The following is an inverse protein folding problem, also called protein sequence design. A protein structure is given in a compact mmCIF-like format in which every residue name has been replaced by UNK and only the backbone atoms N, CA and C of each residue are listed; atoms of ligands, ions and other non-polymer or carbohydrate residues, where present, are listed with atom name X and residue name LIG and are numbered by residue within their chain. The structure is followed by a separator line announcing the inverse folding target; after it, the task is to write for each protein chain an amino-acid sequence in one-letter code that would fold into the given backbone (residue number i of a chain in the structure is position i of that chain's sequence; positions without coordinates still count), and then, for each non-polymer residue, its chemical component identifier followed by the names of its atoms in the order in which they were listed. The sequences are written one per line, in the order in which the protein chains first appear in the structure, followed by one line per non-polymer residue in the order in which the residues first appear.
data_IF_305117531009
#
_entry.id   IF_305117531009
#
_cell.length_a   1.000
_cell.length_b   1.000
_cell.length_c   1.000
_cell.angle_alpha   90.00
_cell.angle_beta   90.00
_cell.angle_gamma   90.00
#
_symmetry.space_group_name_H-M   'P 1'
#
loop_
_entity.id
_entity.type
_entity.pdbx_description
1 polymer ?
#
# COMPACT_ATOMS: atom_id res chain seq x y z
N UNK A 1 8.15 -1.66 6.28
CA UNK A 1 8.20 -2.59 5.60
C UNK A 1 7.47 -3.58 4.19
N UNK A 2 7.88 -3.60 3.11
CA UNK A 2 6.55 -4.44 2.61
C UNK A 2 7.29 -5.49 1.14
N UNK A 3 6.67 -6.14 1.03
CA UNK A 3 7.16 -7.40 -0.26
C UNK A 3 6.38 -6.42 -1.26
N UNK A 4 6.79 -6.94 -2.71
CA UNK A 4 6.52 -6.31 -4.22
C UNK A 4 5.60 -6.90 -4.55
N UNK A 5 4.64 -7.28 -4.06
CA UNK A 5 3.36 -7.98 -4.34
C UNK A 5 2.65 -5.96 -3.92
N UNK A 6 2.59 -5.45 -3.00
CA UNK A 6 2.10 -4.20 -2.94
C UNK A 6 2.61 -3.26 -4.11
N UNK A 7 3.53 -3.44 -4.84
CA UNK A 7 3.99 -2.24 -6.15
C UNK A 7 3.71 -3.03 -7.17
N UNK A 8 3.97 -4.27 -7.13
CA UNK A 8 2.77 -5.12 -8.42
C UNK A 8 1.68 -5.54 -8.78
N UNK A 9 0.65 -5.02 -7.60
CA UNK A 9 -0.36 -5.32 -8.04
C UNK A 9 -1.29 -4.77 -8.96
N UNK A 10 -1.88 -4.90 -9.79
CA UNK A 10 -2.24 -4.68 -10.62
C UNK A 10 -3.43 -4.24 -10.91
N UNK A 11 -3.81 -2.63 -12.05
CA UNK A 11 -5.08 -2.59 -11.99
C UNK A 11 -5.84 -3.11 -13.04
N UNK A 12 -7.07 -3.10 -13.35
CA UNK A 12 -7.89 -3.88 -14.71
C UNK A 12 -7.53 -2.88 -16.39
N UNK A 13 -6.70 -1.87 -15.94
CA UNK A 13 -5.88 -1.64 -17.40
C UNK A 13 -4.46 -2.24 -17.51
N UNK A 14 -3.97 -3.26 -16.56
CA UNK A 14 -2.92 -3.89 -16.42
C UNK A 14 -1.18 -3.09 -15.85
N UNK A 15 -1.45 -1.73 -15.56
CA UNK A 15 -0.74 -0.84 -14.84
C UNK A 15 -0.65 -1.27 -13.17
N UNK A 16 0.50 -1.38 -12.79
CA UNK A 16 1.33 -1.59 -11.60
C UNK A 16 0.49 -0.67 -10.83
N UNK A 17 0.69 -0.30 -9.15
CA UNK A 17 0.14 0.24 -8.52
C UNK A 17 1.55 1.07 -8.24
N UNK A 18 2.96 0.45 -8.56
CA UNK A 18 4.41 1.03 -8.16
C UNK A 18 4.28 1.85 -6.85
N UNK A 19 6.03 2.40 -6.72
CA UNK A 19 6.85 2.80 -5.34
C UNK A 19 5.76 4.23 -5.59
N UNK A 20 5.70 5.23 -6.63
CA UNK A 20 5.30 6.63 -6.20
C UNK A 20 3.83 6.47 -5.54
N UNK A 21 2.90 5.21 -5.84
CA UNK A 21 1.12 5.61 -5.34
C UNK A 21 1.58 5.43 -3.60
N UNK A 22 2.61 3.94 -3.51
CA UNK A 22 3.01 3.61 -2.36
C UNK A 22 3.33 4.94 -1.28
N UNK A 23 4.45 5.77 -2.04
CA UNK A 23 4.95 6.80 -1.38
C UNK A 23 4.27 7.92 -1.04
N UNK A 24 3.36 8.44 -1.91
CA UNK A 24 1.73 9.41 -1.61
C UNK A 24 1.09 8.71 -0.85
N UNK A 25 0.97 7.31 -0.34
CA UNK A 25 0.36 7.32 0.71
C UNK A 25 0.75 7.13 2.01
N UNK A 26 2.26 7.01 1.99
CA UNK A 26 2.81 7.33 3.24
C UNK A 26 4.02 8.85 3.48
N UNK A 27 3.54 9.83 2.49
CA UNK A 27 3.57 11.55 2.81
C UNK A 27 3.12 12.04 3.64
N UNK A 28 1.40 11.32 4.18
CA UNK A 28 1.12 11.98 4.66
C UNK A 28 0.82 12.27 6.57
N UNK A 29 0.94 13.23 7.22
CA UNK A 29 1.08 13.50 8.72
C UNK A 29 1.80 12.32 9.23
N UNK A 30 2.96 12.76 10.41
CA UNK A 30 3.56 11.82 11.17
C UNK A 30 2.76 11.59 12.37
N UNK A 31 1.78 11.83 12.41
CA UNK A 31 0.87 11.70 14.18
C UNK A 31 -0.42 10.29 13.42
N UNK A 32 -0.52 9.65 11.77
CA UNK A 32 -0.81 8.92 12.00
C UNK A 32 -0.21 7.23 12.62
N UNK A 33 -1.34 6.65 12.98
CA UNK A 33 -1.09 5.72 14.11
C UNK A 33 -0.64 4.46 13.06
N UNK A 34 0.24 4.12 13.69
CA UNK A 34 0.61 2.66 12.66
C UNK A 34 -0.65 1.72 11.94
N UNK A 35 -1.50 1.74 12.38
CA UNK A 35 -2.54 1.07 12.31
C UNK A 35 -3.38 1.70 10.98
N UNK A 36 -3.34 3.18 11.37
CA UNK A 36 -4.04 4.09 10.20
C UNK A 36 -3.55 3.79 9.47
N UNK A 37 -1.63 3.97 9.18
CA UNK A 37 -1.36 3.92 8.27
C UNK A 37 -1.05 2.34 7.04
N UNK A 38 -1.40 1.67 8.00
CA UNK A 38 -1.87 0.07 7.24
C UNK A 38 -2.77 0.16 6.70
N UNK A 39 -3.60 0.75 7.44
CA UNK A 39 -5.42 0.88 6.83
C UNK A 39 -4.97 1.14 5.53
N UNK A 40 -4.56 2.66 5.49
CA UNK A 40 -4.42 3.48 4.26
C UNK A 40 -3.90 3.13 2.97
N UNK A 41 -2.74 1.82 3.23
CA UNK A 41 -2.07 1.56 2.16
C UNK A 41 -3.17 0.77 1.48
N UNK A 42 -3.85 -0.57 2.30
CA UNK A 42 -4.44 -1.57 2.12
C UNK A 42 -5.79 -0.73 1.50
N UNK A 43 -6.08 -0.51 1.96
CA UNK A 43 -7.21 0.93 1.55
C UNK A 43 -6.98 1.05 -0.16
N UNK A 44 -5.98 1.64 -0.28
CA UNK A 44 -5.29 2.46 -1.28
C UNK A 44 -5.05 1.59 -2.74
N UNK A 45 -4.20 0.17 -2.45
CA UNK A 45 -4.04 -1.18 -3.39
C UNK A 45 -5.41 -1.54 -3.31
N UNK A 46 -6.63 -1.45 -2.65
CA UNK A 46 -7.50 -2.55 -3.09
C UNK A 46 -8.19 -1.52 -3.69
N UNK A 47 -8.30 -0.33 -3.97
CA UNK A 47 -8.97 0.93 -4.51
C UNK A 47 -8.48 0.46 -5.80
N UNK A 48 -7.17 0.62 -6.14
CA UNK A 48 -6.50 0.78 -7.54
C UNK A 48 -6.91 -0.50 -8.25
N UNK A 49 -6.61 -1.89 -8.02
CA UNK A 49 -6.89 -3.05 -7.98
C UNK A 49 -7.99 -3.46 -8.59
N UNK A 50 -9.27 -2.51 -7.99
CA UNK A 50 -10.45 -3.18 -8.01
C UNK A 50 -10.90 -4.34 -8.37
N UNK A 51 -11.47 -4.73 -9.45
CA UNK A 51 -12.04 -6.35 -9.19
C UNK A 51 -10.71 -7.25 -10.01
N UNK A 52 -10.12 -6.48 -10.34
CA UNK A 52 -8.54 -7.62 -10.84
C UNK A 52 -8.13 -8.25 -9.78
N UNK A 53 -7.90 -9.76 -10.35
CA UNK A 53 -7.37 -10.76 -9.98
C UNK A 53 -6.06 -9.90 -9.00
N UNK A 54 -6.02 -10.19 -7.61
CA UNK A 54 -4.73 -10.21 -7.07
C UNK A 54 -3.47 -11.07 -7.37
N UNK A 55 -2.49 -10.84 -8.34
CA UNK A 55 -1.63 -11.51 -8.83
C UNK A 55 -0.25 -12.31 -8.10
N UNK A 56 -0.06 -11.56 -6.13
CA UNK A 56 0.83 -12.27 -5.70
C UNK A 56 0.17 -11.87 -3.97
N UNK A 57 1.07 -12.20 -3.27
CA UNK A 57 0.34 -12.10 -1.53
C UNK A 57 1.10 -10.53 -1.37
N UNK A 58 0.35 -9.60 -0.74
CA UNK A 58 0.32 -8.30 -0.15
C UNK A 58 0.61 -8.34 1.17
N UNK A 59 1.66 -8.47 1.81
CA UNK A 59 2.53 -7.92 3.19
C UNK A 59 3.10 -6.72 3.02
N UNK A 60 2.23 -6.19 4.72
CA UNK A 60 2.83 -4.56 5.01
C UNK A 60 3.19 -4.73 6.74
N UNK A 61 4.31 -4.31 7.09
CA UNK A 61 4.49 -3.59 8.44
C UNK A 61 5.19 -2.59 8.49
N UNK A 62 4.15 -1.76 9.52
CA UNK A 62 4.76 -0.20 9.98
C UNK A 62 4.65 -0.63 11.49
N UNK A 63 6.19 0.07 11.89
CA UNK A 63 6.95 -0.20 12.78
C UNK A 63 7.17 1.61 13.37
N UNK A 64 6.92 1.86 14.67
CA UNK A 64 7.10 3.23 14.76
C UNK A 64 7.69 3.47 16.27
N UNK A 65 8.95 4.15 15.93
CA UNK A 65 9.55 4.50 17.33
C UNK A 65 8.91 5.64 18.02
N UNK A 66 8.37 5.65 19.10
CA UNK A 66 8.32 6.63 20.08
C UNK A 66 9.99 6.42 21.26
N UNK A 67 9.98 7.82 21.16
CA UNK A 67 11.05 8.62 22.24
C UNK A 67 10.59 8.79 23.41
#
# INVERSE_FOLDING_TARGET
MFTDGVTEARSADDEEFGEHRLMACLSTDAVSSPKALLNRVFAKVREFYQEADQSDDIMVTVTRFCR
#
